data_IF_001706758083
#
_entry.id   IF_001706758083
#
_cell.length_a   1.000
_cell.length_b   1.000
_cell.length_c   1.000
_cell.angle_alpha   90.00
_cell.angle_beta   90.00
_cell.angle_gamma   90.00
#
_symmetry.space_group_name_H-M   'P 1'
#
loop_
_entity.id
_entity.type
_entity.pdbx_description
1 polymer ?
#
# COMPACT_ATOMS: atom_id res chain seq x y z
N UNK A 1 -17.30 9.53 19.61
CA UNK A 1 -16.57 8.66 20.07
C UNK A 1 -17.07 8.36 21.92
N UNK A 2 -17.94 7.71 21.97
CA UNK A 2 -18.31 7.15 23.51
C UNK A 2 -17.78 5.40 23.29
N UNK A 3 -16.96 5.68 24.65
CA UNK A 3 -16.14 4.35 25.44
C UNK A 3 -16.37 4.08 26.01
N UNK A 4 -17.51 3.02 26.30
CA UNK A 4 -18.31 2.74 27.67
C UNK A 4 -17.21 1.48 28.28
N UNK A 5 -16.66 1.78 28.79
CA UNK A 5 -16.14 0.66 29.67
C UNK A 5 -17.47 1.07 30.79
N UNK A 6 -17.88 -0.76 31.35
CA UNK A 6 -18.22 -1.01 32.27
C UNK A 6 -17.40 -2.22 32.77
N UNK A 7 -17.61 -1.95 34.18
CA UNK A 7 -16.12 -2.40 35.20
C UNK A 7 -15.70 -4.06 34.99
N UNK A 8 -16.32 -4.73 34.43
CA UNK A 8 -15.97 -6.01 33.70
C UNK A 8 -15.71 -5.98 32.78
N UNK A 9 -14.40 -5.88 31.48
CA UNK A 9 -13.99 -5.75 30.50
C UNK A 9 -14.95 -6.45 29.60
N UNK A 10 -15.76 -5.42 29.25
CA UNK A 10 -16.71 -5.55 27.97
C UNK A 10 -16.64 -4.51 26.78
N UNK A 11 -16.67 -4.60 25.45
CA UNK A 11 -16.46 -3.90 24.66
C UNK A 11 -17.36 -3.49 24.01
N UNK A 12 -18.17 -2.27 23.63
CA UNK A 12 -19.16 -1.75 21.91
C UNK A 12 -18.70 -0.74 21.73
N UNK A 13 -18.72 -0.97 20.25
CA UNK A 13 -17.74 -0.04 19.17
C UNK A 13 -19.31 0.21 18.63
N UNK A 14 -18.94 2.03 18.92
CA UNK A 14 -20.34 2.81 18.67
C UNK A 14 -19.63 3.53 17.17
N UNK A 15 -20.00 3.63 16.11
CA UNK A 15 -19.76 3.99 14.65
C UNK A 15 -20.88 4.98 14.00
N UNK A 16 -20.17 6.21 13.93
CA UNK A 16 -21.23 6.77 12.86
C UNK A 16 -20.67 6.87 11.60
N UNK A 17 -21.77 6.72 10.97
CA UNK A 17 -21.42 6.86 8.93
C UNK A 17 -21.24 8.39 8.96
N UNK A 18 -19.83 9.07 7.72
CA UNK A 18 -19.20 7.98 6.86
C UNK A 18 -17.89 7.85 7.12
N UNK A 19 -17.54 7.85 8.26
CA UNK A 19 -15.53 7.75 8.43
C UNK A 19 -15.60 6.48 8.55
N UNK A 20 -15.78 5.32 7.68
CA UNK A 20 -15.61 4.17 6.81
C UNK A 20 -14.36 3.34 7.51
N UNK A 21 -13.25 4.06 7.24
CA UNK A 21 -12.31 3.03 6.83
C UNK A 21 -10.96 2.67 8.22
N UNK A 22 -11.05 3.08 9.69
CA UNK A 22 -10.54 3.13 10.13
C UNK A 22 -10.52 2.27 11.46
N UNK A 23 -11.97 2.24 11.75
CA UNK A 23 -12.04 1.43 12.77
C UNK A 23 -12.41 0.20 12.51
N UNK A 24 -12.48 -0.77 11.36
CA UNK A 24 -12.77 -1.83 10.84
C UNK A 24 -10.94 -2.79 10.75
N UNK A 25 -10.30 -1.96 10.41
CA UNK A 25 -8.87 -2.57 11.06
C UNK A 25 -8.63 -3.08 12.35
N UNK A 26 -9.14 -2.23 13.03
CA UNK A 26 -9.18 -2.66 14.41
C UNK A 26 -9.67 -3.52 15.11
N UNK A 27 -10.78 -4.20 14.85
CA UNK A 27 -11.63 -4.79 14.89
C UNK A 27 -10.94 -6.48 15.24
N UNK A 28 -10.28 -6.99 14.12
CA UNK A 28 -9.22 -7.84 13.82
C UNK A 28 -8.61 -8.04 15.13
N UNK A 29 -8.19 -6.69 15.64
CA UNK A 29 -7.01 -6.90 16.44
C UNK A 29 -7.97 -6.91 17.71
N UNK A 30 -9.01 -6.18 17.97
CA UNK A 30 -9.95 -5.75 19.52
C UNK A 30 -10.21 -7.33 19.57
N UNK A 31 -10.64 -8.33 18.68
CA UNK A 31 -11.28 -9.77 18.65
C UNK A 31 -10.21 -10.44 19.20
N UNK A 32 -8.83 -10.33 18.27
CA UNK A 32 -7.59 -11.20 19.19
C UNK A 32 -7.34 -10.68 20.71
N UNK A 33 -7.64 -9.49 21.19
CA UNK A 33 -7.53 -9.41 22.60
C UNK A 33 -8.32 -9.87 22.91
N UNK A 34 -9.45 -9.71 22.33
CA UNK A 34 -10.73 -10.31 23.58
C UNK A 34 -10.58 -12.05 23.78
N UNK A 35 -9.83 -12.66 23.23
CA UNK A 35 -9.73 -13.83 23.50
C UNK A 35 -10.83 -14.70 23.15
N UNK A 36 -11.73 -14.44 22.48
CA UNK A 36 -12.87 -15.45 22.72
C UNK A 36 -14.09 -14.75 23.56
N UNK A 37 -13.59 -13.76 24.01
CA UNK A 37 -14.98 -13.01 24.94
C UNK A 37 -15.87 -12.26 23.60
N UNK A 38 -17.05 -12.15 24.01
CA UNK A 38 -18.28 -11.52 22.97
C UNK A 38 -18.01 -10.02 22.58
N UNK A 39 -17.96 -9.93 21.33
CA UNK A 39 -17.30 -8.10 21.04
C UNK A 39 -18.69 -7.80 19.93
N UNK A 40 -19.52 -6.80 20.85
CA UNK A 40 -20.70 -6.49 20.14
C UNK A 40 -20.40 -5.29 19.44
N UNK A 41 -20.53 -5.11 18.00
CA UNK A 41 -20.56 -3.86 16.76
C UNK A 41 -21.61 -3.03 16.95
N UNK A 42 -22.14 -1.88 16.87
CA UNK A 42 -23.29 -1.53 16.53
C UNK A 42 -22.58 -0.10 15.92
N UNK A 43 -23.30 -0.85 14.35
CA UNK A 43 -23.33 0.29 13.05
C UNK A 43 -24.67 1.65 13.27
N UNK A 44 -24.12 2.82 13.61
CA UNK A 44 -24.99 3.91 13.72
C UNK A 44 -25.25 4.29 12.48
N UNK A 45 -26.01 4.96 11.65
CA UNK A 45 -26.25 5.21 10.05
C UNK A 45 -27.12 6.41 10.48
N UNK A 46 -27.08 7.57 9.87
CA UNK A 46 -27.97 9.07 9.78
C UNK A 46 -29.40 8.76 9.88
N UNK A 47 -29.86 7.29 9.06
CA UNK A 47 -31.22 6.87 9.13
C UNK A 47 -31.62 5.42 9.71
N UNK A 48 -30.53 5.23 10.84
CA UNK A 48 -30.71 4.19 12.02
C UNK A 48 -32.20 4.36 12.72
N UNK A 49 -32.91 3.66 12.48
CA UNK A 49 -34.18 4.11 13.33
C UNK A 49 -33.73 3.02 14.64
N UNK A 50 -34.44 3.85 15.93
CA UNK A 50 -34.09 3.77 17.79
C UNK A 50 -34.41 2.55 17.76
N UNK A 51 -35.68 1.62 16.93
CA UNK A 51 -35.74 0.07 17.12
C UNK A 51 -35.19 -0.74 16.31
N UNK A 52 -33.98 -0.53 15.61
CA UNK A 52 -32.66 -1.34 14.95
C UNK A 52 -31.82 -1.34 16.20
N UNK A 53 -31.41 -0.21 16.84
CA UNK A 53 -30.67 -0.25 17.59
C UNK A 53 -30.44 -0.92 19.20
N UNK A 54 -31.43 -1.03 19.53
CA UNK A 54 -32.37 -1.33 21.00
C UNK A 54 -32.50 -3.21 20.66
N UNK A 55 -32.93 -3.40 19.32
CA UNK A 55 -33.20 -5.28 19.43
C UNK A 55 -31.30 -5.72 19.57
N UNK A 56 -30.31 -4.90 18.95
CA UNK A 56 -29.14 -5.46 18.70
C UNK A 56 -28.36 -5.28 19.72
N UNK A 57 -28.27 -4.10 20.89
CA UNK A 57 -27.85 -4.34 21.98
C UNK A 57 -29.16 -4.98 23.18
N UNK A 58 -30.22 -5.68 22.94
CA UNK A 58 -30.59 -6.66 23.62
C UNK A 58 -30.36 -8.57 23.77
N UNK A 59 -30.18 -8.42 22.31
CA UNK A 59 -29.49 -9.34 21.78
C UNK A 59 -28.32 -9.88 22.29
N UNK A 60 -27.24 -8.76 22.01
CA UNK A 60 -25.96 -8.81 22.41
C UNK A 60 -25.69 -8.91 23.95
N UNK A 61 -26.57 -8.42 24.94
CA UNK A 61 -27.05 -8.68 26.32
C UNK A 61 -27.17 -10.34 26.27
N UNK A 62 -28.08 -10.57 25.34
CA UNK A 62 -28.22 -12.21 25.94
C UNK A 62 -26.94 -13.20 25.11
N UNK A 63 -26.22 -12.45 24.42
CA UNK A 63 -24.86 -13.03 24.31
C UNK A 63 -23.85 -13.22 24.92
N UNK A 64 -23.89 -12.48 25.84
CA UNK A 64 -23.30 -11.97 27.40
C UNK A 64 -23.35 -13.17 28.08
N UNK A 65 -24.95 -13.25 28.69
CA UNK A 65 -25.19 -13.75 29.52
C UNK A 65 -25.55 -15.26 28.84
N UNK A 66 -25.66 -15.47 27.78
CA UNK A 66 -25.30 -17.09 27.54
C UNK A 66 -23.69 -17.52 27.29
N UNK A 67 -22.86 -16.81 27.46
CA UNK A 67 -21.18 -16.73 27.33
C UNK A 67 -21.17 -16.95 29.01
N UNK A 68 -21.58 -15.93 30.01
CA UNK A 68 -21.40 -15.97 31.48
C UNK A 68 -22.20 -17.50 31.87
N UNK A 69 -22.69 -17.75 31.19
CA UNK A 69 -23.22 -19.07 32.32
C UNK A 69 -22.84 -20.00 31.41
N UNK A 70 -22.08 -20.17 30.44
CA UNK A 70 -21.15 -21.59 29.33
C UNK A 70 -20.12 -22.09 30.13
N UNK A 71 -19.39 -21.07 31.45
CA UNK A 71 -18.50 -21.70 32.05
C UNK A 71 -17.64 -22.51 31.57
N UNK A 72 -16.56 -22.26 30.01
CA UNK A 72 -15.32 -22.83 29.50
C UNK A 72 -14.77 -21.30 29.42
N UNK A 73 -14.06 -20.93 30.10
CA UNK A 73 -13.05 -19.95 30.01
C UNK A 73 -12.21 -20.86 29.48
N UNK A 74 -12.14 -20.65 28.16
CA UNK A 74 -10.85 -20.40 27.07
C UNK A 74 -9.85 -20.17 27.80
N UNK A 75 -8.94 -20.58 28.72
CA UNK A 75 -7.34 -20.19 28.95
C UNK A 75 -6.51 -19.55 27.24
N UNK A 76 -6.80 -18.24 27.12
CA UNK A 76 -6.15 -17.59 26.11
C UNK A 76 -4.94 -17.67 26.75
N UNK A 77 -3.52 -18.60 26.32
CA UNK A 77 -2.38 -17.92 26.46
C UNK A 77 -2.26 -16.49 26.54
N UNK A 78 -2.12 -15.94 27.54
CA UNK A 78 -1.86 -14.68 27.56
C UNK A 78 -0.32 -14.63 26.51
N UNK A 79 -0.12 -14.47 25.35
CA UNK A 79 1.25 -13.76 24.62
C UNK A 79 0.65 -12.53 24.87
N UNK A 80 2.55 -12.14 24.82
CA UNK A 80 2.24 -10.76 25.12
C UNK A 80 1.92 -10.51 23.37
N UNK A 81 0.82 -9.65 23.79
CA UNK A 81 0.14 -8.98 22.09
C UNK A 81 1.04 -7.58 21.94
N UNK A 82 2.49 -7.60 22.02
CA UNK A 82 3.07 -6.61 21.41
C UNK A 82 3.32 -6.47 19.90
N UNK A 83 2.07 -6.20 19.05
CA UNK A 83 1.94 -5.77 17.36
C UNK A 83 2.96 -4.79 17.48
N UNK A 84 4.13 -5.32 16.85
CA UNK A 84 5.17 -3.77 16.62
C UNK A 84 5.75 -4.50 15.47
N UNK A 85 6.39 -3.48 14.44
CA UNK A 85 7.00 -3.23 13.53
C UNK A 85 8.32 -2.69 13.47
N UNK A 86 9.81 -3.12 13.40
CA UNK A 86 10.76 -2.38 13.24
C UNK A 86 10.94 -1.59 12.03
N UNK A 87 11.85 -0.47 11.88
CA UNK A 87 12.31 -0.28 10.64
C UNK A 87 13.95 -0.53 10.20
N UNK A 88 14.54 -1.69 10.89
CA UNK A 88 15.19 -1.67 10.87
C UNK A 88 15.93 -2.80 9.59
N UNK A 89 16.12 -2.58 8.41
CA UNK A 89 16.59 -2.90 7.42
C UNK A 89 17.70 -4.17 7.57
N UNK A 90 17.83 -5.07 7.40
CA UNK A 90 18.64 -6.18 7.95
C UNK A 90 19.66 -6.56 6.78
N UNK A 91 20.56 -6.07 6.65
CA UNK A 91 21.55 -5.80 4.86
C UNK A 91 22.14 -7.39 4.38
N UNK A 92 21.46 -8.48 5.49
CA UNK A 92 21.70 -9.89 4.78
C UNK A 92 21.07 -10.33 4.05
N UNK A 93 19.08 -9.67 4.57
CA UNK A 93 18.54 -10.27 3.83
C UNK A 93 18.07 -9.66 2.71
N UNK A 94 17.14 -10.22 2.20
CA UNK A 94 16.67 -9.31 0.80
C UNK A 94 15.63 -8.99 1.37
N UNK A 95 15.00 -7.37 1.20
CA UNK A 95 14.34 -6.50 1.41
C UNK A 95 12.95 -6.49 0.27
N UNK A 96 11.89 -7.49 0.12
CA UNK A 96 10.63 -7.63 -0.57
C UNK A 96 9.79 -6.25 -0.81
N UNK A 97 9.49 -5.61 -1.74
CA UNK A 97 9.09 -4.64 -1.60
C UNK A 97 7.40 -4.39 -2.78
N UNK A 98 6.17 -4.31 -2.62
CA UNK A 98 5.37 -4.24 -3.49
C UNK A 98 5.17 -3.38 -4.12
N UNK A 99 4.55 -3.86 -5.34
CA UNK A 99 4.70 -2.61 -6.96
C UNK A 99 3.29 -1.57 -7.03
N UNK A 100 3.51 -0.37 -6.14
CA UNK A 100 2.88 0.27 -5.87
C UNK A 100 2.67 1.15 -7.59
N UNK A 101 4.27 1.57 -8.15
CA UNK A 101 4.41 2.40 -9.62
C UNK A 101 5.86 1.97 -9.54
N UNK A 102 5.97 2.74 -10.83
CA UNK A 102 7.86 2.55 -11.39
C UNK A 102 8.47 2.97 -10.39
N UNK A 103 7.85 3.71 -9.50
CA UNK A 103 8.85 4.34 -7.92
C UNK A 103 9.57 3.64 -7.49
N UNK A 104 8.59 2.39 -7.26
CA UNK A 104 9.49 1.33 -6.46
C UNK A 104 10.91 1.19 -6.90
N UNK A 105 11.26 0.82 -8.16
CA UNK A 105 12.34 0.50 -8.70
C UNK A 105 13.46 1.66 -8.46
N UNK A 106 13.46 2.75 -8.31
CA UNK A 106 14.13 3.41 -8.20
C UNK A 106 14.55 3.73 -6.59
N UNK A 107 13.27 3.62 -5.74
CA UNK A 107 13.80 3.47 -4.40
C UNK A 107 14.78 2.44 -3.88
N UNK A 108 14.00 1.12 -4.52
CA UNK A 108 15.05 -0.14 -4.59
C UNK A 108 16.43 0.47 -4.86
N UNK A 109 16.91 0.79 -5.87
CA UNK A 109 17.87 0.86 -6.54
C UNK A 109 18.38 1.73 -5.65
N UNK A 110 18.24 3.11 -4.95
CA UNK A 110 18.73 3.60 -3.80
C UNK A 110 19.21 2.95 -2.60
N UNK A 111 17.73 1.90 -2.02
CA UNK A 111 18.52 1.42 -0.84
C UNK A 111 19.27 0.20 -1.41
N UNK A 112 19.53 -0.34 -2.47
CA UNK A 112 20.51 -1.23 -2.98
C UNK A 112 21.97 0.04 -3.31
N UNK A 113 22.08 0.92 -3.29
CA UNK A 113 23.32 1.92 -3.21
C UNK A 113 23.89 2.32 -1.79
N UNK A 114 22.64 2.30 -0.66
CA UNK A 114 23.15 2.04 0.75
C UNK A 114 23.11 1.00 1.37
N UNK A 115 23.30 -0.41 0.47
CA UNK A 115 23.82 -1.58 1.62
C UNK A 115 22.80 -2.08 1.63
N UNK A 116 21.66 -2.20 1.06
CA UNK A 116 20.51 -3.18 1.43
C UNK A 116 20.60 -3.78 0.21
N UNK A 117 19.61 -5.18 0.41
CA UNK A 117 19.54 -6.10 -0.57
C UNK A 117 17.78 -5.68 -1.08
N UNK A 118 17.35 -5.11 -2.37
CA UNK A 118 16.00 -5.05 -2.29
C UNK A 118 15.22 -5.76 -3.63
N UNK A 119 14.09 -6.31 -3.70
CA UNK A 119 13.65 -6.77 -4.60
C UNK A 119 11.93 -5.74 -4.50
N UNK A 120 11.80 -5.44 -5.90
CA UNK A 120 10.99 -5.20 -6.16
C UNK A 120 9.77 -6.58 -6.75
N UNK A 121 8.49 -6.44 -6.15
CA UNK A 121 8.18 -7.78 -6.16
C UNK A 121 7.49 -7.17 -7.67
N UNK A 122 6.64 -8.35 -8.71
CA UNK A 122 6.61 -7.67 -10.03
C UNK A 122 4.83 -6.80 -9.94
N UNK A 123 4.77 -6.97 -11.22
CA UNK A 123 3.47 -5.54 -11.22
C UNK A 123 2.22 -6.25 -10.80
N UNK A 124 0.98 -6.55 -9.83
CA UNK A 124 0.43 -6.73 -9.63
C UNK A 124 -0.59 -7.05 -10.61
N UNK A 125 -1.39 -8.60 -10.17
CA UNK A 125 -2.36 -8.48 -11.35
C UNK A 125 -3.94 -9.28 -10.60
N UNK A 126 -4.87 -9.93 -10.74
CA UNK A 126 -5.68 -10.38 -10.60
C UNK A 126 -5.56 -11.42 -9.29
N UNK A 127 -4.31 -12.14 -9.63
CA UNK A 127 -3.90 -13.25 -8.82
C UNK A 127 -3.62 -12.57 -7.35
N UNK A 128 -3.02 -11.61 -7.28
CA UNK A 128 -2.54 -11.16 -6.07
C UNK A 128 -4.09 -10.26 -5.40
N UNK A 129 -5.01 -10.28 -5.94
CA UNK A 129 -6.41 -10.26 -5.62
C UNK A 129 -7.20 -11.49 -5.32
N UNK A 130 -6.52 -12.49 -6.21
CA UNK A 130 -7.17 -14.03 -6.12
C UNK A 130 -6.76 -14.73 -4.59
N UNK A 131 -5.58 -14.71 -4.17
CA UNK A 131 -4.87 -14.84 -3.12
C UNK A 131 -5.48 -14.06 -1.65
N UNK A 132 -5.33 -13.00 -1.58
CA UNK A 132 -5.84 -11.66 -0.37
C UNK A 132 -6.94 -11.88 -0.38
N UNK A 133 -8.29 -12.93 -0.97
CA UNK A 133 -9.33 -12.13 -0.33
C UNK A 133 -9.83 -13.72 -0.14
N UNK A 134 -8.79 -14.86 0.19
CA UNK A 134 -9.26 -16.18 0.74
C UNK A 134 -8.79 -15.47 2.17
N UNK A 135 -8.09 -14.25 2.92
CA UNK A 135 -8.08 -14.34 4.24
C UNK A 135 -8.99 -12.57 4.24
N UNK A 136 -9.25 -11.92 3.47
CA UNK A 136 -9.88 -10.61 3.76
C UNK A 136 -11.27 -11.00 3.69
N UNK A 137 -12.10 -9.44 4.27
CA UNK A 137 -13.52 -9.98 4.57
C UNK A 137 -14.01 -8.91 3.30
N UNK A 138 -13.29 -8.34 2.72
CA UNK A 138 -13.51 -7.33 1.59
C UNK A 138 -14.04 -5.51 1.82
N UNK A 139 -13.64 -5.27 3.71
CA UNK A 139 -14.02 -4.46 4.21
C UNK A 139 -12.66 -3.63 3.84
N UNK A 140 -11.41 -4.24 3.80
CA UNK A 140 -10.64 -3.95 3.63
C UNK A 140 -9.68 -2.91 2.42
N UNK A 141 -9.68 -1.87 2.10
CA UNK A 141 -8.99 -1.27 1.28
C UNK A 141 -8.15 -1.86 0.16
N UNK A 142 -8.55 -1.55 -1.71
CA UNK A 142 -8.18 -2.38 -2.57
C UNK A 142 -6.11 -2.16 -2.19
N UNK A 143 -5.59 -1.15 -1.90
CA UNK A 143 -4.11 -0.87 -1.67
C UNK A 143 -4.18 -2.37 -0.81
N UNK A 144 -4.58 -2.24 0.00
CA UNK A 144 -4.33 -3.32 1.65
C UNK A 144 -4.21 -4.59 0.88
N UNK A 145 -5.13 -5.24 0.38
CA UNK A 145 -5.41 -6.69 -0.57
C UNK A 145 -4.29 -6.63 -2.04
N UNK A 146 -4.22 -5.43 -2.39
CA UNK A 146 -3.35 -5.92 -3.60
C UNK A 146 -1.86 -6.23 -3.15
N UNK A 147 -1.05 -5.30 -2.05
CA UNK A 147 -0.38 -5.62 -1.70
C UNK A 147 0.23 -6.84 -0.52
N UNK A 148 -0.83 -7.27 0.30
CA UNK A 148 -1.07 -8.32 0.89
C UNK A 148 -0.95 -9.67 -0.26
N UNK A 149 -2.29 -9.13 -1.67
CA UNK A 149 -1.82 -10.43 -2.59
C UNK A 149 -0.44 -10.87 -3.13
N UNK A 150 0.18 -9.23 -3.25
CA UNK A 150 1.49 -9.24 -3.59
C UNK A 150 2.82 -10.37 -2.81
N UNK A 151 2.79 -10.22 -1.90
CA UNK A 151 3.37 -11.28 -0.72
C UNK A 151 2.64 -12.75 -0.58
N UNK A 152 1.63 -12.61 -0.46
CA UNK A 152 0.79 -14.13 -0.62
C UNK A 152 1.50 -14.63 -2.17
N UNK A 153 1.21 -14.19 -3.29
CA UNK A 153 1.43 -14.70 -4.36
C UNK A 153 3.10 -15.37 -4.61
N UNK A 154 3.91 -14.54 -4.04
CA UNK A 154 5.56 -14.69 -3.85
C UNK A 154 5.48 -15.75 -3.10
N UNK A 155 5.19 -16.13 -1.90
CA UNK A 155 4.56 -17.09 -1.34
C UNK A 155 4.04 -18.88 -2.26
N UNK A 156 3.22 -18.43 -2.62
CA UNK A 156 2.20 -19.56 -3.35
C UNK A 156 2.92 -20.01 -4.78
N UNK A 157 3.69 -19.38 -5.10
CA UNK A 157 4.20 -19.41 -6.81
C UNK A 157 5.39 -19.77 -6.39
N UNK A 158 6.38 -18.94 -5.49
CA UNK A 158 7.72 -18.58 -5.76
C UNK A 158 7.88 -19.64 -4.26
N UNK A 159 7.90 -19.91 -3.66
CA UNK A 159 7.74 -19.97 -2.33
C UNK A 159 8.96 -21.56 -1.75
N UNK A 160 9.95 -21.61 -2.77
CA UNK A 160 10.38 -23.02 -2.43
C UNK A 160 12.07 -21.68 -2.62
N UNK A 161 12.04 -20.69 -2.68
CA UNK A 161 13.30 -19.79 -2.46
C UNK A 161 13.20 -18.83 -1.29
N UNK A 162 12.36 -18.91 -0.52
CA UNK A 162 11.98 -17.78 0.45
C UNK A 162 12.68 -17.88 2.00
N UNK A 163 14.34 -18.36 1.76
CA UNK A 163 15.37 -18.18 2.65
C UNK A 163 15.38 -16.63 2.94
N UNK A 164 16.00 -16.25 4.19
CA UNK A 164 16.59 -14.45 4.29
C UNK A 164 16.09 -13.45 3.90
N UNK A 165 14.07 -13.52 3.73
CA UNK A 165 13.72 -12.57 3.29
C UNK A 165 13.00 -12.03 4.45
N UNK A 166 13.02 -10.59 4.13
CA UNK A 166 11.77 -9.62 4.77
C UNK A 166 11.04 -8.84 3.77
N UNK A 167 9.65 -8.52 4.56
CA UNK A 167 8.82 -7.55 3.56
C UNK A 167 9.23 -5.89 4.13
N UNK A 168 8.46 -4.88 3.01
CA UNK A 168 9.08 -3.53 2.95
C UNK A 168 7.13 -2.95 2.89
N UNK A 169 6.79 -2.36 3.61
CA UNK A 169 5.52 -1.52 3.42
C UNK A 169 5.97 -0.36 4.25
N UNK A 170 5.27 1.02 3.44
CA UNK A 170 5.62 2.41 4.18
C UNK A 170 4.20 2.29 5.26
N UNK A 171 4.20 2.78 5.95
CA UNK A 171 3.54 3.49 7.17
C UNK A 171 3.16 4.77 7.22
N UNK A 172 2.15 5.26 8.02
CA UNK A 172 1.35 6.25 7.85
C UNK A 172 0.99 7.02 9.47
N UNK A 173 1.51 8.08 9.89
CA UNK A 173 0.71 8.67 11.14
C UNK A 173 -0.66 9.43 10.70
N UNK A 174 -2.13 8.53 10.64
CA UNK A 174 -3.23 9.58 10.25
C UNK A 174 -4.41 8.86 10.48
N UNK A 175 -5.24 9.14 10.04
CA UNK A 175 -6.53 8.34 9.21
C UNK A 175 -6.71 7.24 8.71
N UNK A 176 -5.28 7.04 8.02
CA UNK A 176 -4.98 6.67 6.79
C UNK A 176 -4.75 4.54 7.02
N UNK A 177 -5.45 3.79 7.15
CA UNK A 177 -5.34 2.36 7.29
C UNK A 177 -3.99 2.09 6.96
N UNK A 178 -3.13 2.51 6.40
CA UNK A 178 -1.68 1.98 5.84
C UNK A 178 -0.90 1.97 6.62
N UNK A 179 -1.45 3.01 8.30
CA UNK A 179 -0.26 2.72 9.41
C UNK A 179 -0.67 1.29 10.09
N UNK A 180 -1.63 0.29 9.95
CA UNK A 180 -1.56 -1.02 9.84
C UNK A 180 -1.31 -1.87 8.97
N UNK A 181 -0.62 -1.63 7.50
CA UNK A 181 -1.06 -2.63 6.68
C UNK A 181 0.19 -3.96 7.64
N UNK A 182 1.68 -3.18 7.75
CA UNK A 182 2.70 -4.12 7.88
C UNK A 182 2.39 -4.99 9.41
N UNK A 183 1.27 -4.68 10.71
CA UNK A 183 1.22 -5.40 11.55
C UNK A 183 0.21 -6.09 11.06
N UNK A 184 -0.96 -5.77 10.49
CA UNK A 184 -1.79 -6.77 10.17
C UNK A 184 -1.30 -8.32 8.83
N UNK A 185 -0.68 -7.57 8.38
CA UNK A 185 0.08 -8.48 7.17
C UNK A 185 1.11 -9.60 7.70
N UNK A 186 1.44 -9.27 8.56
CA UNK A 186 2.67 -10.10 9.45
C UNK A 186 1.55 -11.32 9.86
N UNK A 187 0.63 -10.79 10.85
CA UNK A 187 -0.40 -11.58 11.36
C UNK A 187 -0.75 -12.61 10.27
N UNK A 188 -1.50 -12.14 9.30
CA UNK A 188 -2.47 -13.13 8.13
C UNK A 188 -1.09 -13.50 7.51
N UNK A 189 -0.30 -13.09 7.14
CA UNK A 189 1.05 -14.25 6.74
C UNK A 189 1.53 -15.65 7.52
N UNK A 190 1.39 -15.03 8.56
CA UNK A 190 1.94 -16.20 9.46
C UNK A 190 0.66 -17.16 10.11
N UNK A 191 -0.69 -16.67 10.00
CA UNK A 191 -1.23 -17.79 10.17
C UNK A 191 -1.67 -18.73 8.73
N UNK A 192 -1.25 -18.38 7.71
CA UNK A 192 -0.71 -19.01 6.54
C UNK A 192 0.49 -19.88 6.21
N UNK A 193 1.06 -19.79 7.58
CA UNK A 193 2.39 -20.57 7.08
C UNK A 193 3.52 -19.80 6.99
N UNK A 194 3.31 -18.45 6.05
CA UNK A 194 4.11 -17.21 5.93
C UNK A 194 4.78 -16.72 6.77
N UNK A 195 5.85 -17.18 7.61
CA UNK A 195 6.74 -16.23 9.17
C UNK A 195 7.51 -14.94 8.13
N UNK A 196 6.94 -13.90 7.58
CA UNK A 196 7.68 -13.06 6.71
C UNK A 196 7.90 -11.65 7.54
N UNK A 197 8.66 -11.60 8.75
CA UNK A 197 8.99 -10.17 9.16
C UNK A 197 9.03 -8.82 8.03
N UNK A 198 7.85 -8.14 8.27
CA UNK A 198 7.36 -7.05 7.35
C UNK A 198 8.19 -5.55 8.20
N UNK A 199 9.40 -5.17 7.40
CA UNK A 199 9.85 -3.64 8.01
C UNK A 199 9.34 -2.54 7.67
N UNK A 200 8.80 -1.61 8.48
CA UNK A 200 7.66 -0.32 7.80
C UNK A 200 8.48 1.06 8.33
N UNK A 201 8.10 2.41 7.51
CA UNK A 201 8.90 3.65 8.01
C UNK A 201 7.60 4.54 7.90
N UNK A 202 8.50 5.63 8.19
CA UNK A 202 6.75 6.82 8.05
C UNK A 202 7.85 8.11 8.19
N UNK A 203 6.66 9.09 7.17
CA UNK A 203 6.92 10.43 6.97
C UNK A 203 7.53 11.19 8.07
N UNK A 204 6.62 11.22 8.70
CA UNK A 204 7.55 11.93 10.45
C UNK A 204 8.67 11.86 10.71
N UNK A 205 9.33 10.50 10.88
CA UNK A 205 10.69 10.68 10.52
C UNK A 205 11.86 10.96 9.79
N UNK A 206 11.01 11.66 8.72
CA UNK A 206 11.76 12.09 7.01
C UNK A 206 11.86 10.74 6.39
N UNK A 207 11.86 9.55 6.95
CA UNK A 207 12.11 8.12 6.74
C UNK A 207 13.79 7.96 7.01
N UNK A 208 14.12 8.30 8.09
CA UNK A 208 15.66 8.51 8.75
C UNK A 208 15.65 7.36 9.32
N UNK A 209 14.15 6.87 10.27
CA UNK A 209 14.42 5.47 10.66
C UNK A 209 14.79 3.72 10.25
N UNK A 210 14.89 4.19 9.44
CA UNK A 210 15.87 3.08 8.67
C UNK A 210 17.32 3.02 8.16
N UNK A 211 17.60 3.96 8.97
CA UNK A 211 18.92 4.12 9.10
C UNK A 211 19.93 3.96 8.05
N UNK A 212 19.75 4.25 6.96
CA UNK A 212 20.55 3.71 5.12
C UNK A 212 21.39 4.86 5.59
N UNK A 213 21.62 5.85 6.08
CA UNK A 213 22.06 7.05 6.10
C UNK A 213 21.85 8.33 4.81
N UNK A 214 22.21 9.16 5.19
CA UNK A 214 21.56 10.45 4.81
C UNK A 214 21.50 10.18 2.97
N UNK A 215 22.63 9.70 2.71
CA UNK A 215 22.52 9.62 0.91
C UNK A 215 21.39 8.79 0.41
N UNK A 216 20.39 8.05 1.11
CA UNK A 216 19.45 7.34 1.10
C UNK A 216 18.22 8.24 0.65
N UNK A 217 17.70 9.25 1.59
CA UNK A 217 16.71 10.02 1.29
C UNK A 217 17.19 10.92 0.16
N UNK A 218 18.50 10.99 -0.24
CA UNK A 218 18.73 11.89 -1.33
C UNK A 218 18.78 11.18 -2.59
N UNK A 219 18.99 9.95 -2.95
CA UNK A 219 19.16 8.95 -3.83
C UNK A 219 17.86 9.00 -4.01
N UNK A 220 16.79 8.44 -3.02
CA UNK A 220 15.52 7.94 -3.19
C UNK A 220 14.59 9.50 -3.83
N UNK A 221 15.29 10.89 -3.12
CA UNK A 221 14.39 11.77 -3.41
C UNK A 221 14.60 12.01 -5.46
N UNK A 222 15.70 12.18 -4.89
CA UNK A 222 16.35 12.42 -6.43
C UNK A 222 15.68 11.38 -7.64
N UNK A 223 15.33 10.17 -7.81
CA UNK A 223 15.12 9.00 -8.40
C UNK A 223 13.58 9.54 -8.58
N UNK A 224 12.36 9.82 -7.32
CA UNK A 224 11.67 9.58 -7.37
C UNK A 224 10.91 11.30 -7.93
N UNK A 225 11.47 11.95 -8.10
CA UNK A 225 11.09 13.14 -9.14
C UNK A 225 11.56 12.78 -10.17
N UNK A 226 12.51 12.39 -10.74
CA UNK A 226 12.67 12.04 -12.11
C UNK A 226 11.99 10.89 -12.55
N UNK A 227 11.34 10.55 -11.67
CA UNK A 227 10.46 9.36 -12.53
C UNK A 227 8.88 9.99 -12.37
N UNK A 228 8.33 10.86 -11.69
CA UNK A 228 7.42 12.09 -12.14
C UNK A 228 7.81 12.77 -12.98
N UNK A 229 8.89 12.94 -13.56
CA UNK A 229 8.63 13.67 -14.46
C UNK A 229 8.16 13.08 -15.59
N UNK A 230 9.37 11.83 -15.67
CA UNK A 230 9.15 10.35 -16.77
C UNK A 230 7.88 9.98 -16.80
N UNK A 231 7.33 10.36 -16.19
CA UNK A 231 5.40 9.89 -16.32
C UNK A 231 4.73 10.81 -17.07
N UNK A 232 4.95 11.97 -16.50
CA UNK A 232 4.86 13.41 -16.92
C UNK A 232 4.67 13.36 -18.25
N UNK A 233 6.28 13.19 -18.73
CA UNK A 233 6.75 12.74 -20.52
C UNK A 233 5.94 12.00 -20.97
N UNK A 234 5.70 10.63 -20.35
CA UNK A 234 5.00 9.67 -21.23
C UNK A 234 3.37 10.02 -21.44
N UNK A 235 2.55 10.56 -20.62
CA UNK A 235 1.02 10.32 -20.41
C UNK A 235 0.97 11.66 -21.45
N UNK A 236 2.19 12.52 -21.69
CA UNK A 236 1.94 14.15 -22.59
C UNK A 236 2.24 13.69 -24.12
N UNK A 237 2.81 12.81 -23.97
CA UNK A 237 3.28 12.26 -25.54
C UNK A 237 2.82 11.06 -26.31
N UNK A 238 2.29 10.22 -25.54
CA UNK A 238 1.89 8.87 -25.71
C UNK A 238 0.50 8.68 -26.64
N UNK A 239 -0.26 9.63 -26.09
CA UNK A 239 -1.24 10.31 -27.11
C UNK A 239 -0.86 10.63 -28.36
N UNK A 240 -0.21 11.24 -28.40
CA UNK A 240 0.59 11.58 -29.88
C UNK A 240 1.51 10.97 -30.68
N UNK A 241 2.05 9.82 -30.58
CA UNK A 241 2.63 8.80 -30.71
C UNK A 241 2.56 8.56 -31.84
N UNK A 242 4.10 8.66 -33.19
CA UNK A 242 3.61 8.02 -34.59
C UNK A 242 3.15 6.91 -34.77
N UNK A 243 3.91 5.57 -33.34
CA UNK A 243 3.52 4.24 -33.89
C UNK A 243 3.28 3.84 -32.34
N UNK A 244 2.31 3.63 -32.33
CA UNK A 244 2.04 2.97 -31.02
C UNK A 244 2.73 2.07 -30.13
N UNK A 245 2.85 2.63 -28.87
CA UNK A 245 4.34 1.91 -27.90
C UNK A 245 5.64 2.14 -27.75
N UNK A 246 5.83 3.37 -28.65
CA UNK A 246 7.00 4.02 -28.73
C UNK A 246 7.47 4.49 -27.50
N UNK A 247 6.42 5.48 -26.94
CA UNK A 247 6.51 5.81 -25.49
C UNK A 247 6.92 5.14 -24.66
N UNK A 248 5.94 3.87 -24.44
CA UNK A 248 5.93 2.95 -23.64
C UNK A 248 7.78 2.46 -23.48
N UNK A 249 8.08 2.07 -24.48
CA UNK A 249 9.03 1.55 -24.79
C UNK A 249 10.53 2.50 -23.98
N UNK A 250 10.20 3.34 -24.51
CA UNK A 250 11.74 4.56 -23.83
C UNK A 250 10.83 4.46 -22.44
N UNK A 251 9.81 5.08 -21.88
CA UNK A 251 9.51 4.92 -20.50
C UNK A 251 10.41 4.19 -19.97
N UNK A 252 10.24 2.50 -20.14
CA UNK A 252 10.73 1.69 -19.57
C UNK A 252 12.37 1.85 -19.17
N UNK A 253 13.02 2.01 -20.94
CA UNK A 253 14.33 2.26 -21.30
C UNK A 253 15.24 2.93 -19.89
N UNK A 254 13.91 4.27 -20.54
CA UNK A 254 14.93 5.43 -19.01
C UNK A 254 14.60 5.13 -17.74
N UNK A 255 13.53 4.41 -17.26
CA UNK A 255 13.26 4.09 -16.01
C UNK A 255 14.55 3.47 -15.71
N UNK A 256 14.98 2.00 -16.43
CA UNK A 256 16.27 1.17 -16.11
C UNK A 256 17.47 1.89 -16.06
N UNK A 257 17.87 2.82 -17.29
CA UNK A 257 18.95 4.31 -16.97
C UNK A 257 19.21 4.59 -15.47
N UNK A 258 17.83 5.17 -15.16
CA UNK A 258 17.98 6.15 -13.95
C UNK A 258 18.15 5.29 -12.56
N UNK A 259 17.41 3.78 -12.37
CA UNK A 259 17.82 3.00 -11.54
C UNK A 259 18.88 2.72 -11.57
N UNK A 260 19.28 2.26 -12.79
CA UNK A 260 21.09 1.84 -12.90
C UNK A 260 21.96 2.81 -12.33
N UNK A 261 21.69 4.02 -12.47
CA UNK A 261 23.02 5.47 -12.39
C UNK A 261 22.74 5.56 -10.51
N UNK A 262 21.53 5.25 -10.02
CA UNK A 262 21.00 5.79 -8.58
C UNK A 262 21.75 4.47 -8.35
N UNK A 263 21.98 3.31 -8.08
CA UNK A 263 22.28 1.69 -7.54
C UNK A 263 23.89 1.68 -7.76
N UNK A 264 24.83 3.06 -8.76
CA UNK A 264 25.87 3.31 -8.51
C UNK A 264 26.26 4.07 -7.99
N UNK A 265 25.40 5.02 -7.38
CA UNK A 265 25.68 6.44 -6.95
C UNK A 265 26.07 7.51 -7.53
N UNK A 266 26.02 7.36 -9.40
CA UNK A 266 26.45 8.30 -9.99
C UNK A 266 24.89 9.50 -10.48
N UNK A 267 25.74 10.22 -11.10
CA UNK A 267 24.98 11.32 -11.41
C UNK A 267 24.27 11.04 -12.68
N UNK A 268 22.75 11.64 -13.34
CA UNK A 268 21.70 10.69 -13.90
C UNK A 268 21.11 12.16 -14.80
N UNK A 269 22.01 13.52 -14.72
CA UNK A 269 21.17 14.94 -15.07
C UNK A 269 21.48 15.01 -16.66
N UNK A 270 22.09 14.50 -17.36
CA UNK A 270 22.46 13.92 -18.81
C UNK A 270 21.31 13.25 -19.19
N UNK A 271 21.12 12.09 -18.55
CA UNK A 271 19.79 11.16 -19.08
C UNK A 271 18.38 12.13 -18.83
N UNK A 272 18.58 12.78 -18.12
CA UNK A 272 17.26 13.94 -17.67
C UNK A 272 17.26 14.72 -18.79
N UNK A 273 18.42 15.51 -19.29
CA UNK A 273 18.34 16.20 -20.92
C UNK A 273 18.04 15.66 -21.95
N UNK A 274 18.62 14.41 -21.96
CA UNK A 274 18.16 13.18 -23.19
C UNK A 274 16.96 13.26 -23.08
N UNK A 275 16.38 12.60 -22.28
CA UNK A 275 14.86 11.87 -22.48
C UNK A 275 14.04 12.78 -23.16
N UNK A 276 14.23 14.41 -22.00
CA UNK A 276 13.29 15.43 -23.14
C UNK A 276 13.22 15.62 -24.58
N UNK A 277 14.43 15.63 -25.59
CA UNK A 277 14.89 15.48 -26.65
C UNK A 277 14.20 14.28 -27.33
N UNK A 278 14.21 13.11 -27.11
CA UNK A 278 13.92 11.63 -27.70
C UNK A 278 12.29 11.68 -27.66
N UNK A 279 11.89 11.70 -26.74
CA UNK A 279 10.64 11.67 -26.32
C UNK A 279 9.43 12.68 -27.35
N UNK A 280 10.19 13.84 -27.54
CA UNK A 280 9.73 14.98 -28.13
C UNK A 280 9.64 14.56 -29.52
N UNK A 281 10.68 14.06 -30.10
CA UNK A 281 11.10 13.27 -31.52
C UNK A 281 10.01 12.30 -31.86
N UNK A 282 9.02 11.62 -30.81
CA UNK A 282 8.11 10.76 -31.33
C UNK A 282 6.82 11.08 -31.37
N UNK A 283 6.98 12.74 -31.36
CA UNK A 283 5.20 13.72 -31.19
C UNK A 283 4.92 13.43 -32.95
N UNK A 284 3.72 12.92 -33.52
CA UNK A 284 3.06 13.27 -34.70
C UNK A 284 2.18 14.58 -34.55
N UNK A 285 3.17 15.53 -35.28
CA UNK A 285 2.69 17.11 -35.48
C UNK A 285 1.24 17.08 -36.10
N UNK A 286 0.86 16.24 -36.89
CA UNK A 286 -0.21 16.08 -37.72
C UNK A 286 -1.78 15.46 -36.93
N UNK A 287 -1.30 15.23 -35.16
CA UNK A 287 -2.84 14.90 -34.37
C UNK A 287 -2.81 15.82 -33.46
N UNK A 288 -4.27 16.21 -33.88
CA UNK A 288 -4.90 17.30 -32.97
C UNK A 288 -4.61 17.25 -32.00
N UNK A 289 -4.69 18.62 -30.91
CA UNK A 289 -4.75 18.34 -29.71
C UNK A 289 -6.03 17.78 -28.92
N UNK A 290 -5.47 16.82 -28.06
CA UNK A 290 -6.86 16.48 -27.26
C UNK A 290 -7.43 17.22 -25.86
N UNK A 291 -8.33 16.93 -25.42
CA UNK A 291 -8.70 17.56 -24.41
C UNK A 291 -7.88 16.97 -23.02
N UNK A 292 -7.76 17.61 -21.92
CA UNK A 292 -6.96 17.58 -20.56
C UNK A 292 -7.55 17.32 -19.88
N UNK A 293 -7.55 15.94 -18.99
CA UNK A 293 -8.46 15.75 -17.61
C UNK A 293 -6.93 15.01 -16.43
N UNK A 294 -7.33 16.02 -15.51
CA UNK A 294 -6.87 15.68 -14.44
C UNK A 294 -7.64 14.60 -13.57
N UNK A 295 -6.03 13.74 -12.90
CA UNK A 295 -6.76 12.79 -11.92
C UNK A 295 -5.68 12.89 -10.85
N UNK A 296 -6.58 12.79 -9.69
CA UNK A 296 -6.24 13.18 -8.31
C UNK A 296 -7.11 11.91 -7.64
N UNK A 297 -6.46 11.64 -6.15
CA UNK A 297 -7.06 11.04 -5.65
C UNK A 297 -6.31 10.53 -4.62
N UNK A 298 -6.69 8.81 -4.16
CA UNK A 298 -5.57 8.21 -3.32
C UNK A 298 -4.63 7.50 -3.76
N UNK A 299 -3.36 8.04 -3.24
CA UNK A 299 -2.14 7.97 -3.89
C UNK A 299 -1.64 6.33 -4.52
N UNK A 300 -2.34 5.28 -4.01
CA UNK A 300 -2.14 4.00 -4.95
C UNK A 300 -2.48 3.85 -5.84
N UNK A 301 -3.86 3.95 -5.60
CA UNK A 301 -5.08 3.51 -6.38
C UNK A 301 -4.84 4.54 -7.67
N UNK A 302 -4.58 5.95 -8.00
CA UNK A 302 -4.02 6.56 -8.97
C UNK A 302 -2.94 6.35 -9.74
N UNK A 303 -1.70 5.71 -8.66
CA UNK A 303 -0.16 5.15 -9.01
C UNK A 303 -0.20 3.78 -9.65
N UNK A 304 -1.30 3.00 -8.85
CA UNK A 304 -1.22 1.83 -9.33
C UNK A 304 -1.79 1.55 -10.64
N UNK A 305 -1.58 0.75 -11.71
CA UNK A 305 -2.33 0.84 -13.32
C UNK A 305 -3.08 -0.38 -13.13
N UNK A 306 -2.87 -1.52 -12.10
CA UNK A 306 -3.49 -2.73 -11.85
C UNK A 306 -5.22 -2.49 -10.61
N UNK A 307 -5.21 -1.65 -10.13
CA UNK A 307 -6.08 -1.25 -9.13
C UNK A 307 -6.78 -0.21 -9.47
N UNK A 308 -6.48 0.55 -10.61
CA UNK A 308 -7.08 1.86 -11.29
C UNK A 308 -7.37 1.10 -12.83
N UNK A 309 -7.32 -0.35 -12.99
CA UNK A 309 -7.78 -0.61 -14.46
C UNK A 309 -7.17 -0.12 -15.68
N UNK A 310 -5.92 0.68 -14.93
CA UNK A 310 -5.21 1.60 -16.08
C UNK A 310 -5.66 2.86 -16.65
N UNK A 311 -6.48 3.30 -15.61
CA UNK A 311 -7.39 4.60 -16.23
C UNK A 311 -6.67 5.66 -17.42
N UNK A 312 -5.31 6.01 -16.86
CA UNK A 312 -4.62 6.69 -17.15
C UNK A 312 -5.12 6.09 -19.24
N UNK A 313 -4.23 5.54 -19.56
CA UNK A 313 -4.79 4.15 -20.71
C UNK A 313 -6.50 4.25 -21.35
N UNK A 314 -7.04 3.59 -20.24
CA UNK A 314 -8.63 3.95 -20.88
C UNK A 314 -8.91 5.70 -21.30
N UNK A 315 -8.71 6.68 -20.58
CA UNK A 315 -8.68 8.07 -21.18
C UNK A 315 -7.84 8.61 -22.50
N UNK A 316 -6.71 7.73 -22.20
CA UNK A 316 -5.79 8.03 -23.70
C UNK A 316 -6.37 7.18 -25.14
N UNK A 317 -7.61 6.32 -25.21
CA UNK A 317 -8.21 5.56 -25.94
C UNK A 317 -9.55 6.12 -26.28
N UNK A 318 -10.00 6.42 -25.22
CA UNK A 318 -10.98 8.01 -25.52
C UNK A 318 -10.92 9.27 -26.04
N UNK A 319 -9.74 9.54 -26.34
CA UNK A 319 -8.71 10.51 -26.89
C UNK A 319 -8.61 11.38 -26.36
N UNK A 320 -8.38 11.69 -24.94
CA UNK A 320 -7.96 12.36 -24.09
C UNK A 320 -6.75 12.29 -23.62
N UNK A 321 -6.32 13.74 -22.97
CA UNK A 321 -4.84 13.68 -22.50
C UNK A 321 -4.43 13.63 -21.11
N UNK A 322 -3.75 13.07 -20.04
CA UNK A 322 -4.19 13.03 -18.62
C UNK A 322 -3.19 13.88 -18.04
N UNK A 323 -3.45 14.37 -16.77
CA UNK A 323 -2.13 14.37 -15.93
C UNK A 323 -2.32 14.22 -14.79
N UNK A 324 -2.15 13.02 -14.15
CA UNK A 324 -1.86 12.95 -12.76
C UNK A 324 -1.26 13.17 -11.85
N UNK A 325 -1.77 13.53 -10.12
CA UNK A 325 -1.17 14.04 -9.06
C UNK A 325 -0.01 13.15 -8.84
N UNK A 326 1.59 13.54 -9.04
CA UNK A 326 2.53 12.92 -9.19
C UNK A 326 3.16 12.15 -7.54
N UNK A 327 3.63 10.86 -7.40
CA UNK A 327 3.94 10.57 -6.46
C UNK A 327 4.74 11.33 -5.42
N UNK A 328 5.57 12.27 -5.67
CA UNK A 328 6.59 12.86 -4.82
C UNK A 328 5.96 13.80 -4.10
N UNK A 329 4.41 14.58 -4.31
CA UNK A 329 3.27 14.66 -3.40
C UNK A 329 3.84 14.15 -2.00
N UNK A 330 3.28 12.77 -2.20
CA UNK A 330 3.07 11.82 -0.78
C UNK A 330 4.52 11.80 0.23
N UNK A 331 5.46 12.62 -0.15
CA UNK A 331 6.67 12.79 0.27
C UNK A 331 6.85 13.88 1.40
N UNK A 332 5.61 15.11 0.86
CA UNK A 332 4.89 16.15 1.59
C UNK A 332 4.45 16.22 2.63
N UNK A 333 3.66 14.58 2.41
CA UNK A 333 2.71 14.90 3.62
C UNK A 333 2.96 14.34 4.77
N UNK A 334 3.30 15.34 5.94
CA UNK A 334 3.93 15.22 6.86
C UNK A 334 2.82 15.72 7.89
#
# INVERSE_FOLDING_TARGET
MLIMLLDELLYVALHHFPQFSALDSILKILEDIMGGKPLGQLEIDEHAAEAGIVTRLEAFVDTIKGYARSAKQQETERKDVYRGTTAHINSKKTLLIPRMSPHAEVVAAAMEACGAKAMVLPESDERDLLYSNQVTLGTECLPYRVTLGSFMRLYYEDGANLKDVEGFMTGSYGPCRLGKYAIEQIKILKEIGFDLPIQTTVSNSAYRDLNLGSDFERLAWKGITAIDYLQKLLWRIRPYEKQKGLADRLFDEYTNKIANRIRKKEEFGDIMRQVTSEFKSLIDPDLPKRPLVGINGEIFLRSNRFSNSDLVKVCEDAGLEVVVSPVGEWIKYT
#
